data_IF_190484764704
#
_entry.id   IF_190484764704
#
_cell.length_a   1.000
_cell.length_b   1.000
_cell.length_c   1.000
_cell.angle_alpha   90.00
_cell.angle_beta   90.00
_cell.angle_gamma   90.00
#
_symmetry.space_group_name_H-M   'P 1'
#
loop_
_entity.id
_entity.type
_entity.pdbx_description
1 polymer ?
#
# COMPACT_ATOMS: atom_id res chain seq x y z
N UNK A 1 -15.68 24.41 1.11
CA UNK A 1 -14.65 23.25 1.34
C UNK A 1 -14.63 21.80 2.21
N UNK A 2 -13.96 21.58 1.40
CA UNK A 2 -13.73 20.02 1.61
C UNK A 2 -13.25 19.28 3.30
N UNK A 3 -12.53 20.50 3.80
CA UNK A 3 -11.93 20.40 5.08
C UNK A 3 -12.21 21.47 5.70
N UNK A 4 -13.75 21.80 6.22
CA UNK A 4 -14.26 22.54 7.25
C UNK A 4 -14.35 21.33 8.60
N UNK A 5 -13.03 22.17 9.40
CA UNK A 5 -13.06 21.29 10.62
C UNK A 5 -13.55 21.72 11.71
N UNK A 6 -14.39 23.31 11.31
CA UNK A 6 -15.44 23.83 12.28
C UNK A 6 -16.32 23.18 12.62
N UNK A 7 -17.12 21.80 11.86
CA UNK A 7 -18.45 21.56 11.62
C UNK A 7 -17.80 19.78 12.30
N UNK A 8 -16.93 19.67 13.49
CA UNK A 8 -17.32 18.72 14.13
C UNK A 8 -17.86 18.03 14.61
N UNK A 9 -19.27 17.08 14.22
CA UNK A 9 -20.30 16.55 14.78
C UNK A 9 -20.16 15.33 15.45
N UNK A 10 -18.96 14.80 16.04
CA UNK A 10 -18.53 14.09 16.56
C UNK A 10 -17.74 14.33 18.31
N UNK A 11 -17.74 14.13 19.10
CA UNK A 11 -16.98 14.40 20.00
C UNK A 11 -15.62 13.36 19.83
N UNK A 12 -14.55 13.89 20.72
CA UNK A 12 -12.88 13.03 20.86
C UNK A 12 -13.68 11.44 21.01
N UNK A 13 -14.26 11.33 21.66
CA UNK A 13 -15.39 9.95 22.52
C UNK A 13 -15.69 9.11 21.29
N UNK A 14 -16.69 9.59 21.36
CA UNK A 14 -17.10 9.46 19.76
C UNK A 14 -16.45 8.61 19.00
N UNK A 15 -15.32 9.31 18.55
CA UNK A 15 -14.54 8.70 17.64
C UNK A 15 -13.96 7.87 17.98
N UNK A 16 -12.64 7.87 19.51
CA UNK A 16 -12.18 6.64 19.81
C UNK A 16 -13.09 5.08 19.64
N UNK A 17 -14.42 5.17 20.38
CA UNK A 17 -15.20 3.96 20.79
C UNK A 17 -15.48 3.95 19.10
N UNK A 18 -15.60 4.35 17.80
CA UNK A 18 -15.99 4.11 16.92
C UNK A 18 -14.67 3.45 16.54
N UNK A 19 -13.60 3.84 16.65
CA UNK A 19 -11.85 3.24 16.02
C UNK A 19 -12.30 2.14 17.16
N UNK A 20 -11.95 1.97 18.03
CA UNK A 20 -11.87 0.75 19.07
C UNK A 20 -12.74 0.02 18.56
N UNK A 21 -14.01 0.31 18.43
CA UNK A 21 -15.05 -0.87 17.80
C UNK A 21 -14.77 -1.68 16.23
N UNK A 22 -14.18 -0.61 15.58
CA UNK A 22 -14.20 -0.93 14.03
C UNK A 22 -12.58 -1.85 13.61
N UNK A 23 -11.63 -0.52 13.92
CA UNK A 23 -10.21 -1.49 14.01
C UNK A 23 -9.88 -2.58 13.78
N UNK A 24 -10.26 -3.94 14.84
CA UNK A 24 -10.31 -5.13 15.19
C UNK A 24 -10.69 -5.07 13.85
N UNK A 25 -12.00 -5.64 13.03
CA UNK A 25 -12.41 -6.08 12.06
C UNK A 25 -11.75 -5.39 10.45
N UNK A 26 -10.98 -4.02 10.55
CA UNK A 26 -10.29 -3.75 9.74
C UNK A 26 -9.19 -4.17 9.36
N UNK A 27 -8.26 -4.66 10.53
CA UNK A 27 -6.75 -5.38 10.75
C UNK A 27 -7.19 -6.71 10.14
N UNK A 28 -8.25 -7.27 10.32
CA UNK A 28 -8.21 -8.86 10.29
C UNK A 28 -8.51 -8.55 8.33
N UNK A 29 -9.78 -8.14 8.40
CA UNK A 29 -9.70 -7.74 6.75
C UNK A 29 -8.20 -7.69 5.78
N UNK A 30 -7.53 -6.53 6.45
CA UNK A 30 -6.04 -6.41 6.09
C UNK A 30 -5.14 -8.05 5.89
N UNK A 31 -5.47 -8.29 6.54
CA UNK A 31 -4.42 -9.38 7.25
C UNK A 31 -4.57 -11.05 6.13
N UNK A 32 -6.01 -10.91 6.08
CA UNK A 32 -6.30 -11.97 5.01
C UNK A 32 -5.62 -11.72 3.24
N UNK A 33 -5.99 -10.28 2.96
CA UNK A 33 -5.24 -9.53 1.46
C UNK A 33 -3.68 -9.80 1.56
N UNK A 34 -2.97 -9.98 3.14
CA UNK A 34 -1.89 -9.52 2.90
C UNK A 34 -1.13 -11.12 3.11
N UNK A 35 -1.61 -12.13 3.97
CA UNK A 35 -1.43 -13.75 3.91
C UNK A 35 -1.74 -13.81 2.36
N UNK A 36 -2.58 -12.85 1.28
CA UNK A 36 -2.55 -13.95 -0.09
C UNK A 36 -0.88 -13.34 -0.69
N UNK A 37 -0.96 -12.57 -0.43
CA UNK A 37 0.29 -11.64 -1.36
C UNK A 37 1.52 -12.18 -0.33
N UNK A 38 1.32 -12.67 0.59
CA UNK A 38 2.45 -13.10 1.36
C UNK A 38 2.69 -14.82 0.83
N UNK A 39 1.70 -15.25 0.55
CA UNK A 39 1.99 -16.90 -0.07
C UNK A 39 2.07 -16.87 -1.59
N UNK A 40 1.98 -16.12 -2.26
CA UNK A 40 1.57 -16.42 -3.59
C UNK A 40 3.16 -15.30 -4.33
N UNK A 41 3.46 -13.92 -3.85
CA UNK A 41 3.98 -13.12 -4.39
C UNK A 41 6.07 -14.28 -3.68
N UNK A 42 7.13 -14.07 -4.69
CA UNK A 42 8.17 -14.02 -4.39
C UNK A 42 8.90 -13.41 -3.46
N UNK A 43 9.52 -14.11 -2.22
CA UNK A 43 9.75 -13.43 -0.58
C UNK A 43 10.73 -12.73 -0.99
N UNK A 44 11.28 -12.06 -2.01
CA UNK A 44 12.38 -11.66 -2.29
C UNK A 44 12.51 -10.40 -2.67
N UNK A 45 10.69 -10.14 -3.24
CA UNK A 45 10.06 -8.73 -3.61
C UNK A 45 9.62 -8.16 -2.44
N UNK A 46 9.11 -8.84 -1.10
CA UNK A 46 8.50 -8.58 -0.06
C UNK A 46 9.09 -7.73 0.78
N UNK A 47 8.43 -6.32 1.24
CA UNK A 47 9.16 -5.87 2.10
C UNK A 47 8.48 -6.27 3.72
N UNK A 48 9.49 -6.45 4.67
CA UNK A 48 9.08 -6.70 6.13
C UNK A 48 7.43 -6.29 6.35
N UNK A 49 7.17 -7.39 7.74
CA UNK A 49 5.99 -7.34 7.87
C UNK A 49 5.60 -5.67 8.76
N UNK A 50 6.31 -4.92 9.18
CA UNK A 50 6.63 -3.79 10.09
C UNK A 50 6.02 -2.86 8.96
N UNK A 51 6.19 -3.26 7.56
CA UNK A 51 5.74 -2.65 6.32
C UNK A 51 4.35 -2.52 5.61
N UNK A 52 3.80 -3.42 5.84
CA UNK A 52 2.54 -4.02 4.97
C UNK A 52 0.92 -3.44 5.88
N UNK A 53 1.22 -2.27 7.26
CA UNK A 53 0.05 -2.04 8.00
C UNK A 53 -1.10 -1.29 7.44
N UNK A 54 -0.39 -0.45 6.02
CA UNK A 54 -0.88 0.63 5.65
C UNK A 54 -1.36 0.41 3.90
N UNK A 55 -0.30 -0.87 3.44
CA UNK A 55 -0.41 -1.07 1.89
C UNK A 55 0.52 -2.27 2.46
N UNK A 56 0.66 -3.11 0.99
CA UNK A 56 1.25 -4.35 0.93
C UNK A 56 2.27 -3.61 -0.09
N UNK A 57 3.45 -3.54 0.43
CA UNK A 57 4.64 -2.81 -0.14
C UNK A 57 5.78 -4.01 -0.76
N UNK A 58 6.21 -3.93 -2.00
CA UNK A 58 6.66 -5.05 -2.60
C UNK A 58 7.95 -4.22 -3.23
N UNK A 59 9.21 -4.32 -3.64
CA UNK A 59 10.03 -3.99 -4.01
C UNK A 59 10.40 -4.36 -5.55
N UNK A 60 10.78 -3.50 -6.51
CA UNK A 60 10.80 -4.27 -7.86
C UNK A 60 11.72 -2.98 -8.18
N UNK A 61 12.73 -3.92 -9.22
CA UNK A 61 13.44 -2.94 -10.02
C UNK A 61 12.85 -2.11 -11.38
N UNK A 62 12.15 -3.24 -12.19
CA UNK A 62 11.33 -2.48 -13.34
C UNK A 62 9.72 -2.03 -12.96
N UNK A 63 9.15 -0.97 -11.72
CA UNK A 63 8.71 -0.67 -11.56
C UNK A 63 7.31 -0.58 -12.60
N UNK A 64 7.86 -0.08 -13.33
CA UNK A 64 7.01 0.99 -14.19
C UNK A 64 6.53 -0.15 -15.18
N UNK A 65 7.26 -1.20 -15.50
CA UNK A 65 6.63 -2.50 -16.26
C UNK A 65 5.79 -3.27 -15.18
N UNK A 66 5.71 -3.50 -14.15
CA UNK A 66 4.62 -4.38 -13.19
C UNK A 66 3.31 -3.49 -13.63
N UNK A 67 3.47 -2.09 -13.19
CA UNK A 67 2.19 -1.10 -13.12
C UNK A 67 1.71 -1.01 -13.97
N UNK A 68 2.41 -1.12 -15.46
CA UNK A 68 1.47 -0.84 -16.93
C UNK A 68 0.97 -2.45 -16.76
N UNK A 69 1.43 -3.58 -16.37
CA UNK A 69 0.69 -4.53 -16.45
C UNK A 69 -0.45 -4.68 -15.47
N UNK A 70 -0.47 -4.50 -14.36
CA UNK A 70 -1.65 -4.06 -13.38
C UNK A 70 -2.83 -3.64 -13.90
N UNK A 71 -2.43 -2.39 -14.47
CA UNK A 71 -3.49 -1.31 -15.40
C UNK A 71 -3.76 -2.06 -16.61
N UNK A 72 -3.32 -2.49 -17.38
CA UNK A 72 -3.90 -3.53 -18.67
C UNK A 72 -4.48 -4.53 -18.05
N UNK A 73 -4.29 -5.03 -16.99
CA UNK A 73 -5.14 -6.06 -16.36
C UNK A 73 -6.50 -5.44 -15.86
N UNK A 74 -6.67 -4.35 -15.95
CA UNK A 74 -8.00 -3.67 -14.98
C UNK A 74 -8.15 -3.45 -13.53
N UNK A 75 -6.48 -3.59 -12.95
CA UNK A 75 -6.44 -4.10 -11.26
C UNK A 75 -5.85 -2.40 -11.32
N UNK A 76 -5.27 -2.10 -9.70
CA UNK A 76 -4.76 -0.62 -9.73
C UNK A 76 -3.55 -0.72 -8.41
N UNK A 77 -2.68 -0.44 -8.43
CA UNK A 77 -1.36 -0.53 -7.71
C UNK A 77 -0.94 0.92 -7.54
N UNK A 78 -0.33 1.25 -6.29
CA UNK A 78 0.41 2.80 -6.11
C UNK A 78 1.45 2.64 -6.26
N UNK A 79 2.16 3.98 -6.18
CA UNK A 79 3.94 4.26 -5.69
C UNK A 79 3.70 4.93 -4.14
N UNK A 80 5.14 4.56 -3.97
CA UNK A 80 5.31 5.82 -2.86
C UNK A 80 5.45 7.23 -3.34
N UNK A 81 5.67 8.09 -2.48
CA UNK A 81 5.79 9.15 -2.67
C UNK A 81 7.19 9.37 -2.78
N UNK A 82 7.76 10.62 -3.66
CA UNK A 82 9.20 10.78 -4.10
C UNK A 82 9.60 11.53 -2.58
N UNK A 83 11.12 10.69 -2.51
CA UNK A 83 11.77 11.70 -1.09
C UNK A 83 12.02 12.59 -1.34
N UNK A 84 11.36 13.46 -0.09
CA UNK A 84 11.33 14.97 0.21
C UNK A 84 13.01 15.61 0.44
N UNK A 85 14.11 14.74 -0.11
CA UNK A 85 15.21 15.31 0.07
C UNK A 85 15.62 16.48 -0.71
N UNK A 86 15.07 16.44 -1.80
CA UNK A 86 14.93 17.33 -2.89
C UNK A 86 14.70 18.63 -2.77
N UNK A 87 13.47 18.74 -1.83
CA UNK A 87 12.80 20.07 -1.50
C UNK A 87 13.81 20.72 -0.45
N UNK A 88 14.61 19.90 0.00
CA UNK A 88 16.08 20.40 1.28
C UNK A 88 17.49 20.94 0.35
N UNK A 89 17.69 21.83 0.26
CA UNK A 89 19.01 22.21 -0.73
C UNK A 89 19.96 21.66 0.26
N UNK A 90 20.84 20.90 -0.12
CA UNK A 90 22.06 20.22 -0.15
C UNK A 90 21.83 19.15 0.91
N UNK A 91 20.54 18.56 0.75
CA UNK A 91 20.54 17.47 1.45
C UNK A 91 19.97 16.07 0.62
N UNK A 92 20.19 14.79 0.64
CA UNK A 92 20.97 13.72 0.09
C UNK A 92 20.36 12.97 1.09
N UNK A 93 18.91 12.05 0.57
CA UNK A 93 18.29 10.82 1.50
C UNK A 93 18.79 9.38 0.05
N UNK A 94 19.75 9.21 -0.06
CA UNK A 94 19.91 8.01 -0.99
C UNK A 94 19.52 7.25 -1.03
N UNK A 95 19.26 6.35 0.46
CA UNK A 95 18.42 4.97 0.29
C UNK A 95 17.00 5.40 -0.24
N UNK A 96 16.18 6.50 0.76
CA UNK A 96 15.13 7.15 0.41
C UNK A 96 14.64 7.45 -1.25
N UNK A 97 15.76 7.72 -1.94
CA UNK A 97 15.46 8.00 -2.90
C UNK A 97 15.45 6.98 -4.03
N UNK A 98 16.09 5.46 -3.50
CA UNK A 98 16.29 4.82 -4.43
C UNK A 98 15.10 3.55 -4.25
N UNK A 99 14.63 3.53 -2.63
CA UNK A 99 13.52 2.83 -2.63
C UNK A 99 11.73 3.66 -3.08
N UNK A 100 11.71 4.48 -3.23
CA UNK A 100 10.98 5.81 -3.62
C UNK A 100 10.35 5.39 -5.34
N UNK A 101 11.97 4.40 -6.07
CA UNK A 101 11.78 4.36 -7.06
C UNK A 101 11.23 2.62 -7.69
N UNK A 102 11.20 2.07 -6.54
CA UNK A 102 11.38 1.04 -6.65
C UNK A 102 10.26 -0.03 -6.19
N UNK A 103 9.61 0.99 -4.70
CA UNK A 103 8.34 0.65 -4.47
C UNK A 103 7.05 0.21 -5.63
N UNK A 104 6.38 -0.54 -5.00
CA UNK A 104 4.83 -0.76 -5.63
C UNK A 104 4.01 -0.87 -4.27
N UNK A 105 3.02 -0.12 -4.18
CA UNK A 105 2.09 -0.15 -3.02
C UNK A 105 0.48 -1.22 -3.52
N UNK A 106 0.77 -2.23 -3.03
CA UNK A 106 -0.40 -2.91 -3.73
C UNK A 106 -1.39 -3.06 -2.27
N UNK A 107 -2.89 -3.06 -3.26
CA UNK A 107 -4.09 -2.41 -2.25
C UNK A 107 -4.50 -4.33 -1.26
N UNK A 108 -4.87 -3.70 0.15
CA UNK A 108 -4.90 -4.54 1.05
C UNK A 108 -5.81 -4.40 2.28
N UNK A 109 -6.56 -3.43 1.72
CA UNK A 109 -8.18 -2.54 2.17
C UNK A 109 -9.57 -3.66 1.80
N UNK A 110 -10.48 -3.52 2.58
CA UNK A 110 -11.95 -3.88 2.41
C UNK A 110 -12.49 -3.64 0.53
N UNK A 111 -12.20 -2.43 0.11
CA UNK A 111 -12.71 -2.57 -1.11
C UNK A 111 -11.46 -2.94 -2.23
N UNK A 112 -11.05 -4.12 -1.92
CA UNK A 112 -9.99 -4.79 -2.46
C UNK A 112 -10.13 -6.19 -2.18
N UNK A 113 -11.08 -7.13 -3.24
CA UNK A 113 -11.33 -8.52 -2.86
C UNK A 113 -10.20 -8.59 -3.00
N UNK A 114 -10.22 -10.82 -2.17
CA UNK A 114 -9.53 -11.38 -2.59
C UNK A 114 -9.08 -12.11 -3.73
N UNK A 115 -10.00 -11.96 -4.91
CA UNK A 115 -10.21 -12.68 -6.09
C UNK A 115 -9.20 -11.57 -7.09
N UNK A 116 -9.23 -9.90 -6.41
CA UNK A 116 -8.17 -9.19 -7.31
C UNK A 116 -7.00 -9.08 -6.69
N UNK A 117 -6.48 -9.99 -5.44
CA UNK A 117 -5.56 -9.58 -4.83
C UNK A 117 -4.76 -11.35 -5.41
N UNK A 118 -5.13 -12.21 -5.89
CA UNK A 118 -4.77 -13.16 -6.58
C UNK A 118 -4.48 -12.83 -7.93
N UNK A 119 -5.38 -12.17 -8.63
CA UNK A 119 -4.86 -11.94 -9.75
C UNK A 119 -3.90 -10.74 -9.99
N UNK A 120 -3.65 -9.85 -9.10
CA UNK A 120 -2.83 -8.93 -9.48
C UNK A 120 -1.18 -10.09 -8.43
N UNK A 121 -1.28 -10.99 -8.17
CA UNK A 121 -0.56 -11.66 -7.68
C UNK A 121 0.33 -12.61 -9.04
N UNK A 122 -0.72 -12.77 -9.80
CA UNK A 122 -0.49 -13.73 -11.35
C UNK A 122 -0.40 -12.25 -12.24
N UNK A 123 -0.35 -11.55 -12.17
CA UNK A 123 0.23 -10.38 -13.24
C UNK A 123 1.48 -9.98 -12.79
N UNK A 124 1.65 -9.92 -11.59
CA UNK A 124 3.36 -9.88 -10.95
C UNK A 124 4.38 -10.78 -11.09
N UNK A 125 3.88 -12.08 -11.00
CA UNK A 125 4.84 -13.08 -11.53
C UNK A 125 4.79 -13.60 -12.64
N UNK A 126 3.87 -12.77 -13.79
CA UNK A 126 4.13 -13.18 -15.35
C UNK A 126 5.24 -12.44 -15.86
N UNK A 127 5.35 -11.10 -14.92
CA UNK A 127 6.03 -9.89 -15.47
C UNK A 127 7.71 -9.92 -14.85
N UNK A 128 7.98 -10.39 -13.74
CA UNK A 128 8.98 -10.27 -12.56
C UNK A 128 9.94 -11.08 -13.35
#
# INVERSE_FOLDING_TARGET
PWLDASNLQMTDEEYFDIIERKLPKVIAEKEKINKIYRNLLPESIQMGDDFQNWRFMIVIENRQKVLDAIFKAGLFAGTNFPSVSYMFKGVSSPVAEVEAKHIVNLFNDFRFSEAQARKICDVINSVI
#
